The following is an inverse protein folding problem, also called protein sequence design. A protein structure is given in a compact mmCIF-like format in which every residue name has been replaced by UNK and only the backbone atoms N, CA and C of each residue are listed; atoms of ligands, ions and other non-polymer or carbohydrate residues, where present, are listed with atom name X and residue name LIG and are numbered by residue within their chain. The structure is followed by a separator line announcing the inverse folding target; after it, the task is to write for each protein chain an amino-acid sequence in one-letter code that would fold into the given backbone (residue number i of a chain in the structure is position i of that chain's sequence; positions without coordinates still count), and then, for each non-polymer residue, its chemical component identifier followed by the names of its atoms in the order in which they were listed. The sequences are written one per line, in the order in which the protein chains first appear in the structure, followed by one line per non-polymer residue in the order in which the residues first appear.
data_IF_630566085235
#
_entry.id   IF_630566085235
#
_cell.length_a   1.000
_cell.length_b   1.000
_cell.length_c   1.000
_cell.angle_alpha   90.00
_cell.angle_beta   90.00
_cell.angle_gamma   90.00
#
_symmetry.space_group_name_H-M   'P 1'
#
loop_
_entity.id
_entity.type
_entity.pdbx_description
1 polymer ?
#
# COMPACT_ATOMS: atom_id res chain seq x y z
N UNK A 1 -10.18 6.80 -4.15
CA UNK A 1 -10.77 5.64 -4.36
C UNK A 1 -9.98 4.81 -4.96
N UNK A 2 -8.85 4.72 -5.21
CA UNK A 2 -7.88 3.79 -6.32
C UNK A 2 -7.93 2.59 -5.62
N UNK A 3 -7.01 2.47 -4.50
CA UNK A 3 -6.07 1.60 -3.88
C UNK A 3 -7.39 0.76 -3.27
N UNK A 4 -8.67 1.06 -2.53
CA UNK A 4 -9.01 0.34 -2.00
C UNK A 4 -10.43 -0.31 -3.11
N UNK A 5 -10.58 0.37 -4.18
CA UNK A 5 -11.25 -0.78 -5.05
C UNK A 5 -10.11 -1.69 -6.05
N UNK A 6 -8.65 -1.40 -6.01
CA UNK A 6 -7.88 -2.36 -6.49
C UNK A 6 -7.61 -3.70 -5.86
N UNK A 7 -7.87 -3.46 -4.40
CA UNK A 7 -7.69 -4.44 -3.37
C UNK A 7 -8.87 -5.35 -3.46
N UNK A 8 -10.04 -4.93 -3.44
CA UNK A 8 -11.74 -5.70 -3.37
C UNK A 8 -11.67 -6.32 -4.74
N UNK A 9 -10.86 -5.82 -6.16
CA UNK A 9 -10.71 -6.47 -7.37
C UNK A 9 -9.95 -7.81 -6.77
N UNK A 10 -8.72 -7.60 -6.91
CA UNK A 10 -7.52 -8.62 -6.19
C UNK A 10 -7.77 -9.45 -5.61
N UNK A 11 -8.74 -9.17 -4.70
CA UNK A 11 -9.34 -10.50 -3.54
C UNK A 11 -10.21 -11.16 -4.33
N UNK A 12 -11.31 -10.59 -5.17
CA UNK A 12 -12.00 -11.71 -5.84
C UNK A 12 -11.40 -12.48 -6.94
N UNK A 13 -10.31 -11.30 -7.62
CA UNK A 13 -9.86 -12.33 -8.34
C UNK A 13 -8.88 -13.54 -8.06
N UNK A 14 -7.95 -13.24 -6.80
CA UNK A 14 -7.61 -14.27 -5.60
C UNK A 14 -8.83 -15.84 -5.46
N UNK A 15 -10.09 -15.39 -6.20
CA UNK A 15 -11.31 -16.10 -5.15
C UNK A 15 -11.56 -16.32 -3.49
N UNK A 16 -10.94 -14.83 -3.08
CA UNK A 16 -11.06 -14.71 -2.08
C UNK A 16 -12.92 -13.66 -1.60
N UNK A 17 -13.71 -13.75 -0.95
CA UNK A 17 -14.61 -12.50 -0.71
C UNK A 17 -13.99 -11.56 0.25
N UNK A 18 -13.03 -11.22 0.81
CA UNK A 18 -12.51 -10.39 2.01
C UNK A 18 -10.90 -9.89 1.42
N UNK A 19 -10.77 -8.60 1.69
CA UNK A 19 -9.13 -8.52 1.68
C UNK A 19 -8.16 -8.51 2.94
N UNK A 20 -7.22 -8.82 2.82
CA UNK A 20 -6.30 -9.24 3.77
C UNK A 20 -5.31 -8.24 3.05
N UNK A 21 -5.05 -8.08 4.87
CA UNK A 21 -3.32 -6.87 4.83
C UNK A 21 -2.42 -6.92 3.70
N UNK A 22 -2.34 -8.37 3.59
CA UNK A 22 -1.17 -8.50 2.72
C UNK A 22 -1.56 -7.45 0.69
N UNK A 23 -2.83 -8.18 1.21
CA UNK A 23 -3.33 -7.46 -0.42
C UNK A 23 -3.25 -5.68 -0.18
N UNK A 24 -3.33 -5.23 0.73
CA UNK A 24 -2.89 -3.83 0.82
C UNK A 24 -1.34 -4.14 0.54
N UNK A 25 -0.74 -4.60 1.25
CA UNK A 25 0.65 -4.58 1.36
C UNK A 25 1.40 -4.46 -0.58
N UNK A 26 0.65 -5.60 -1.13
CA UNK A 26 1.11 -5.72 -2.56
C UNK A 26 0.52 -4.76 -3.26
N UNK A 27 -0.49 -4.27 -2.89
CA UNK A 27 -0.80 -3.09 -3.79
C UNK A 27 -0.64 -0.93 -3.59
N UNK A 28 -0.36 -1.29 -2.49
CA UNK A 28 0.33 0.07 -1.92
C UNK A 28 1.09 0.96 -3.17
N UNK A 29 2.41 0.29 -3.01
CA UNK A 29 3.48 0.80 -3.33
C UNK A 29 2.95 1.01 -5.27
N UNK A 30 2.64 0.21 -6.24
CA UNK A 30 2.33 0.55 -7.74
C UNK A 30 1.09 1.34 -7.22
N UNK A 31 -0.10 1.87 -6.59
CA UNK A 31 -0.95 2.67 -6.45
C UNK A 31 -0.66 3.53 -5.79
N UNK A 32 0.15 3.62 -5.19
CA UNK A 32 0.40 5.47 -4.13
C UNK A 32 1.61 6.22 -4.53
N UNK A 33 2.88 5.46 -5.43
CA UNK A 33 3.94 5.95 -5.27
C UNK A 33 3.85 6.54 -6.67
N UNK A 34 3.30 6.67 -7.45
CA UNK A 34 3.40 7.27 -8.62
C UNK A 34 2.61 8.56 -8.58
N UNK A 35 1.64 8.68 -7.18
CA UNK A 35 1.04 9.64 -6.92
C UNK A 35 1.68 10.88 -5.66
N UNK A 36 2.64 10.51 -5.36
CA UNK A 36 3.18 11.37 -4.16
C UNK A 36 4.52 12.29 -5.27
N UNK A 37 4.10 14.23 -4.38
CA UNK A 37 5.29 14.65 -5.21
C UNK A 37 6.43 14.80 -4.44
N UNK A 38 7.26 14.20 -4.60
CA UNK A 38 8.80 14.47 -3.53
C UNK A 38 8.99 16.05 -3.54
N UNK A 39 9.78 16.68 -2.28
CA UNK A 39 10.23 18.13 -2.34
C UNK A 39 11.29 17.74 -2.89
N UNK A 40 12.27 18.45 -3.36
CA UNK A 40 13.53 18.87 -4.18
C UNK A 40 14.35 18.31 -3.31
N UNK A 41 14.37 18.48 -1.62
CA UNK A 41 15.64 18.43 -0.79
C UNK A 41 15.64 17.13 -0.61
N UNK A 42 14.55 15.85 -0.49
CA UNK A 42 14.65 15.00 -0.51
C UNK A 42 14.59 14.08 -1.73
N UNK A 43 14.63 14.66 -2.94
CA UNK A 43 14.62 14.23 -4.23
C UNK A 43 16.08 14.44 -4.46
N UNK A 44 16.95 15.27 -3.88
CA UNK A 44 18.33 15.35 -4.25
C UNK A 44 18.81 14.57 -3.38
N UNK A 45 18.51 13.97 -1.88
CA UNK A 45 18.85 12.87 -1.13
C UNK A 45 18.57 11.61 -1.68
N UNK A 46 18.19 11.57 -3.01
CA UNK A 46 17.57 10.10 -3.47
C UNK A 46 16.60 9.49 -2.92
N UNK A 47 15.35 10.15 -2.00
CA UNK A 47 14.65 9.53 -1.41
C UNK A 47 13.36 9.42 -2.43
N UNK A 48 12.99 8.33 -3.08
CA UNK A 48 12.17 7.94 -4.26
C UNK A 48 10.53 7.50 -3.31
N UNK A 49 9.71 8.05 -4.22
CA UNK A 49 8.27 7.70 -3.29
C UNK A 49 7.82 6.23 -3.06
N UNK A 50 8.21 5.37 -4.16
CA UNK A 50 8.18 3.65 -3.28
C UNK A 50 8.99 3.72 -1.94
N UNK A 51 9.87 4.28 -1.71
CA UNK A 51 10.89 3.92 -0.04
C UNK A 51 9.82 4.81 0.52
N UNK A 52 9.42 6.03 0.26
CA UNK A 52 8.21 6.63 1.44
C UNK A 52 7.26 5.18 1.61
N UNK A 53 6.42 4.85 0.18
CA UNK A 53 5.16 4.00 0.60
C UNK A 53 5.71 3.08 1.70
N UNK A 54 6.71 2.27 0.96
CA UNK A 54 7.33 0.82 1.80
C UNK A 54 7.35 1.70 3.42
N UNK A 55 8.15 2.46 4.05
CA UNK A 55 8.51 3.01 5.19
C UNK A 55 7.53 2.95 5.81
N UNK A 56 6.33 3.80 5.45
CA UNK A 56 4.83 4.00 6.23
C UNK A 56 4.22 2.42 6.52
N UNK A 57 4.30 1.80 5.22
CA UNK A 57 4.05 0.34 5.59
C UNK A 57 4.53 -0.68 6.54
N UNK A 58 6.22 -0.07 6.43
CA UNK A 58 6.72 -1.03 7.89
C UNK A 58 6.64 -0.14 9.15
N UNK A 59 6.00 0.74 9.87
CA UNK A 59 5.60 1.54 10.94
C UNK A 59 4.58 1.04 11.08
N UNK A 60 3.26 0.76 9.96
CA UNK A 60 1.87 0.54 10.21
C UNK A 60 2.16 -1.44 10.88
N UNK A 61 1.63 -1.59 11.94
CA UNK A 61 1.25 -3.09 12.81
C UNK A 61 0.19 -3.47 11.73
N UNK A 62 0.50 -4.55 11.20
CA UNK A 62 -0.74 -4.98 10.79
C UNK A 62 -1.97 -5.43 11.43
N UNK A 63 -3.36 -5.30 11.53
CA UNK A 63 -4.45 -5.54 12.21
C UNK A 63 -4.45 -7.07 12.72
N UNK A 64 -4.12 -7.78 14.03
CA UNK A 64 -4.55 -8.96 14.48
C UNK A 64 -5.66 -9.42 14.28
N UNK A 65 -6.08 -11.08 13.56
CA UNK A 65 -7.39 -11.56 13.27
C UNK A 65 -8.16 -11.33 14.35
N UNK A 66 -9.35 -10.43 14.78
CA UNK A 66 -10.35 -10.50 15.90
C UNK A 66 -11.47 -11.40 15.32
N UNK A 67 -11.15 -12.71 15.73
CA UNK A 67 -11.69 -13.75 16.33
C UNK A 67 -13.12 -13.44 16.70
N UNK A 68 -14.17 -13.32 16.17
CA UNK A 68 -15.93 -13.32 16.65
C UNK A 68 -15.85 -14.41 17.37
#
# INVERSE_FOLDING_TARGET
MALARAIKTWAIASGRTYATPDDVRALAVPVLAHRLIVDPESDFEGVTPEQIVEGILADIEPPVYRAA
#
